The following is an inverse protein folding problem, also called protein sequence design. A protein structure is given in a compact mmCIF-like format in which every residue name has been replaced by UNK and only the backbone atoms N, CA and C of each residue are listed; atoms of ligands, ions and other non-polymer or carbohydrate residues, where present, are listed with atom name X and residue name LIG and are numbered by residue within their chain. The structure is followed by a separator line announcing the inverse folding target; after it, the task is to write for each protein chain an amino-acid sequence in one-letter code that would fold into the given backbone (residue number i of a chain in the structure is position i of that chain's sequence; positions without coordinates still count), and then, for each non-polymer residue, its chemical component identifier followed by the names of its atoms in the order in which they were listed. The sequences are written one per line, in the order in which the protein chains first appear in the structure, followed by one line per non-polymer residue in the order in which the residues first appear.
data_IF_195840012756
#
_entry.id   IF_195840012756
#
_cell.length_a   1.000
_cell.length_b   1.000
_cell.length_c   1.000
_cell.angle_alpha   90.00
_cell.angle_beta   90.00
_cell.angle_gamma   90.00
#
_symmetry.space_group_name_H-M   'P 1'
#
loop_
_entity.id
_entity.type
_entity.pdbx_description
1 polymer ?
#
# COMPACT_ATOMS: atom_id res chain seq x y z
N UNK A 1 -17.22 14.16 -4.02
CA UNK A 1 -16.93 13.08 -3.24
C UNK A 1 -15.85 13.91 -2.51
N UNK A 2 -15.79 14.29 -1.31
CA UNK A 2 -14.43 15.13 -0.32
C UNK A 2 -13.57 14.01 -0.11
N UNK A 3 -11.96 14.69 -0.16
CA UNK A 3 -11.22 13.77 0.37
C UNK A 3 -11.39 13.76 1.53
N UNK A 4 -12.31 14.47 2.74
CA UNK A 4 -12.39 13.91 3.99
C UNK A 4 -13.16 12.43 3.73
N UNK A 5 -13.80 12.12 2.76
CA UNK A 5 -15.02 11.16 3.21
C UNK A 5 -13.83 9.71 2.98
N UNK A 6 -12.75 9.41 2.67
CA UNK A 6 -12.24 8.56 2.07
C UNK A 6 -11.55 7.92 3.27
N UNK A 7 -11.33 8.96 4.42
CA UNK A 7 -10.01 8.82 6.10
C UNK A 7 -10.99 8.25 6.60
N UNK A 8 -12.55 7.67 6.48
CA UNK A 8 -13.50 7.42 7.59
C UNK A 8 -14.16 5.98 7.10
N UNK A 9 -13.23 5.24 6.04
CA UNK A 9 -13.38 3.21 5.97
C UNK A 9 -13.07 2.98 7.28
N UNK A 10 -14.01 2.39 7.80
CA UNK A 10 -13.80 1.84 9.13
C UNK A 10 -12.69 0.61 8.82
N UNK A 11 -11.59 0.52 9.47
CA UNK A 11 -10.87 -0.84 9.61
C UNK A 11 -11.47 -2.05 9.73
N UNK A 12 -11.29 -3.14 8.91
CA UNK A 12 -12.02 -4.43 8.77
C UNK A 12 -10.76 -5.25 9.19
N UNK A 13 -11.34 -5.76 10.37
CA UNK A 13 -10.72 -6.88 11.10
C UNK A 13 -10.81 -8.08 11.09
N UNK A 14 -9.95 -9.23 10.11
CA UNK A 14 -10.34 -10.64 10.28
C UNK A 14 -10.03 -11.20 11.81
N UNK A 15 -10.66 -11.92 12.24
CA UNK A 15 -10.53 -13.13 13.07
C UNK A 15 -10.46 -14.50 12.88
N UNK A 16 -9.03 -15.10 13.24
CA UNK A 16 -8.65 -16.01 12.70
C UNK A 16 -7.80 -16.65 14.30
N UNK A 17 -8.07 -17.93 14.10
CA UNK A 17 -7.20 -18.66 15.51
C UNK A 17 -6.08 -19.30 14.50
N UNK A 18 -5.83 -19.16 13.18
CA UNK A 18 -4.91 -19.01 12.39
C UNK A 18 -3.99 -18.35 11.81
N UNK A 19 -2.84 -18.09 11.59
CA UNK A 19 -2.30 -17.31 11.10
C UNK A 19 -2.06 -17.67 9.61
N UNK A 20 -2.95 -16.21 9.07
CA UNK A 20 -2.94 -16.50 7.47
C UNK A 20 -2.15 -16.44 6.76
N UNK A 21 -0.64 -16.18 6.97
CA UNK A 21 0.28 -16.82 5.85
C UNK A 21 0.86 -18.23 5.99
N UNK A 22 1.32 -18.71 7.52
CA UNK A 22 1.53 -20.10 7.36
C UNK A 22 0.23 -21.01 8.18
N UNK A 23 -0.55 -20.63 8.34
CA UNK A 23 -1.79 -21.43 8.90
C UNK A 23 -1.68 -22.00 10.28
N UNK A 24 -0.22 -21.90 10.80
CA UNK A 24 -0.16 -22.27 11.99
C UNK A 24 -1.12 -21.94 13.08
N UNK A 25 -1.71 -22.44 14.15
CA UNK A 25 -2.18 -22.18 15.10
C UNK A 25 -2.12 -20.79 15.99
N UNK A 26 -2.26 -19.96 16.29
CA UNK A 26 -1.67 -18.80 16.84
C UNK A 26 -2.02 -18.70 18.43
N UNK A 27 -1.31 -18.70 19.26
CA UNK A 27 -1.39 -18.54 21.06
C UNK A 27 -1.07 -17.24 21.40
N UNK A 28 -0.72 -17.55 22.99
CA UNK A 28 -0.61 -16.10 23.83
C UNK A 28 0.86 -15.89 23.54
N UNK A 29 1.85 -16.76 23.76
CA UNK A 29 2.97 -16.70 23.76
C UNK A 29 3.94 -17.54 23.08
N UNK A 30 5.22 -17.26 22.63
CA UNK A 30 6.07 -18.36 21.52
C UNK A 30 6.19 -17.51 20.21
N UNK A 31 6.68 -18.60 19.48
CA UNK A 31 7.11 -18.30 18.11
C UNK A 31 5.85 -18.08 17.13
N UNK A 32 4.61 -18.69 17.51
CA UNK A 32 3.40 -18.44 17.13
C UNK A 32 2.55 -17.15 17.96
N UNK A 33 3.21 -16.60 18.71
CA UNK A 33 2.09 -15.50 19.22
C UNK A 33 1.47 -15.17 18.31
N UNK A 34 0.01 -14.52 18.54
CA UNK A 34 -0.90 -13.86 17.82
C UNK A 34 -0.42 -12.39 17.88
N UNK A 35 -0.26 -12.03 16.73
CA UNK A 35 -0.28 -10.15 15.72
C UNK A 35 -1.18 -10.20 14.71
N UNK A 36 -1.45 -8.82 13.95
CA UNK A 36 -2.16 -9.15 12.99
C UNK A 36 -0.78 -8.02 12.11
N UNK A 37 -1.54 -7.55 10.73
CA UNK A 37 -0.44 -7.13 9.92
C UNK A 37 -1.94 -6.57 8.74
N UNK A 38 -1.19 -5.44 7.94
CA UNK A 38 -2.41 -4.65 7.40
C UNK A 38 -1.93 -5.69 5.76
N UNK A 39 -3.42 -6.07 5.28
CA UNK A 39 -3.15 -6.50 4.24
C UNK A 39 -2.75 -6.16 3.25
N UNK A 40 -2.74 -4.59 2.65
CA UNK A 40 -2.70 -3.65 1.72
C UNK A 40 -1.35 -2.78 2.60
N UNK A 41 -0.25 -2.79 2.45
CA UNK A 41 0.24 -1.47 3.09
C UNK A 41 -0.01 0.12 3.09
N UNK A 42 -0.01 0.54 4.14
CA UNK A 42 -0.61 1.84 4.48
C UNK A 42 -0.04 2.73 3.45
N UNK A 43 1.31 2.93 3.00
CA UNK A 43 1.77 3.41 1.74
C UNK A 43 1.47 3.61 0.49
N UNK A 44 0.69 2.79 0.29
CA UNK A 44 -0.39 2.63 -1.02
C UNK A 44 -1.48 3.11 -1.06
N UNK A 45 -2.31 3.47 0.42
CA UNK A 45 -3.21 4.58 0.39
C UNK A 45 -4.50 3.34 0.30
N UNK A 46 -4.45 2.35 0.72
CA UNK A 46 -5.73 1.83 0.36
C UNK A 46 -6.67 1.92 0.78
N UNK A 47 -8.20 2.27 -0.37
CA UNK A 47 -9.55 2.07 -0.53
C UNK A 47 -9.82 1.86 1.21
N UNK A 48 -9.96 0.61 1.82
CA UNK A 48 -10.04 0.06 3.15
C UNK A 48 -8.87 -0.49 3.70
N UNK A 49 -9.10 -0.07 5.10
CA UNK A 49 -7.41 -0.40 5.93
C UNK A 49 -8.32 -2.34 6.35
N UNK A 50 -7.62 -3.33 5.62
CA UNK A 50 -7.70 -4.68 6.46
C UNK A 50 -6.48 -5.02 7.11
N UNK A 51 -6.70 -5.67 8.65
CA UNK A 51 -6.27 -5.83 9.31
C UNK A 51 -6.18 -7.84 8.97
N UNK A 52 -5.31 -8.37 9.18
CA UNK A 52 -5.08 -9.85 9.00
C UNK A 52 -4.74 -10.27 10.26
N UNK A 53 -4.88 -11.43 10.78
CA UNK A 53 -3.93 -11.74 11.98
C UNK A 53 -3.19 -13.04 11.26
N UNK A 54 -1.98 -12.99 12.02
CA UNK A 54 -0.81 -13.50 11.54
C UNK A 54 -0.06 -13.54 12.47
N UNK A 55 1.21 -14.47 13.08
CA UNK A 55 1.91 -14.92 13.74
C UNK A 55 3.02 -14.21 13.89
N UNK A 56 3.72 -13.37 14.86
CA UNK A 56 5.09 -12.65 15.06
C UNK A 56 5.86 -13.25 14.27
N UNK A 57 6.18 -14.70 14.20
CA UNK A 57 6.94 -14.81 13.09
C UNK A 57 7.12 -14.33 11.75
N UNK A 58 5.91 -14.74 11.30
CA UNK A 58 5.15 -14.05 9.75
C UNK A 58 5.27 -12.80 9.73
N UNK A 59 5.14 -12.67 10.82
CA UNK A 59 4.59 -10.76 10.59
C UNK A 59 6.19 -10.08 10.26
N UNK A 60 7.39 -10.63 11.26
CA UNK A 60 8.90 -10.00 11.89
C UNK A 60 8.66 -10.17 9.83
N UNK A 61 8.74 -11.71 9.27
CA UNK A 61 9.00 -11.85 7.66
C UNK A 61 8.63 -10.74 7.02
N UNK A 62 7.46 -10.26 6.95
CA UNK A 62 6.36 -9.87 6.29
C UNK A 62 7.08 -8.00 6.32
N UNK A 63 7.34 -7.78 7.39
CA UNK A 63 8.21 -6.13 7.45
C UNK A 63 9.11 -6.33 7.09
N UNK A 64 10.60 -7.45 7.48
CA UNK A 64 11.70 -7.25 6.94
C UNK A 64 11.50 -7.24 4.87
N UNK A 65 10.34 -8.15 4.60
CA UNK A 65 10.20 -7.72 3.23
C UNK A 65 9.91 -6.24 2.35
N UNK A 66 8.87 -6.27 3.21
CA UNK A 66 8.41 -4.28 2.88
C UNK A 66 9.05 -3.33 3.14
N UNK A 67 10.52 -3.37 4.32
CA UNK A 67 11.33 -2.42 4.24
C UNK A 67 12.17 -2.68 3.36
N UNK A 68 12.68 -3.54 2.43
CA UNK A 68 13.31 -3.95 1.59
C UNK A 68 13.26 -3.71 0.28
N UNK A 69 12.02 -3.26 0.20
CA UNK A 69 11.25 -3.26 -1.09
C UNK A 69 10.68 -1.77 -0.98
N UNK A 70 10.59 -1.12 0.02
CA UNK A 70 10.13 -0.25 0.26
C UNK A 70 11.19 0.98 -0.80
N UNK A 71 12.47 0.98 -0.88
CA UNK A 71 13.21 2.20 -1.57
C UNK A 71 13.12 1.46 -2.78
N UNK A 72 12.34 0.15 -3.41
CA UNK A 72 12.47 0.48 -5.17
C UNK A 72 11.08 1.05 -5.53
N UNK A 73 9.79 0.65 -4.44
CA UNK A 73 8.77 1.35 -4.66
C UNK A 73 8.15 2.63 -4.52
N UNK A 74 9.45 3.51 -3.81
CA UNK A 74 9.69 5.17 -4.43
C UNK A 74 10.30 5.21 -5.02
N UNK A 75 11.24 4.60 -5.64
CA UNK A 75 11.95 5.37 -7.15
C UNK A 75 10.82 5.21 -8.01
N UNK A 76 9.87 3.86 -8.26
CA UNK A 76 8.92 3.41 -9.21
C UNK A 76 7.76 4.32 -9.27
N UNK A 77 7.69 5.63 -7.87
CA UNK A 77 6.93 6.16 -7.64
C UNK A 77 7.49 7.76 -8.22
N UNK A 78 8.72 8.08 -8.17
CA UNK A 78 9.01 9.35 -8.42
C UNK A 78 9.12 8.89 -9.61
N UNK A 79 9.40 8.58 -10.71
CA UNK A 79 9.45 8.02 -12.02
C UNK A 79 8.02 8.06 -12.62
N UNK A 80 7.10 8.41 -11.85
CA UNK A 80 5.70 8.06 -12.15
C UNK A 80 5.17 9.68 -12.59
N UNK A 81 5.92 9.85 -11.35
CA UNK A 81 5.48 11.56 -11.18
C UNK A 81 6.55 12.28 -12.06
N UNK A 82 7.30 11.53 -12.31
CA UNK A 82 8.22 12.49 -13.76
C UNK A 82 7.70 12.76 -14.92
N UNK A 83 7.28 11.30 -15.37
CA UNK A 83 6.38 11.20 -16.42
C UNK A 83 5.42 11.67 -16.74
N UNK A 84 4.37 11.60 -15.45
CA UNK A 84 3.27 12.65 -16.07
C UNK A 84 3.73 14.17 -15.74
N UNK A 85 4.56 15.05 -14.95
CA UNK A 85 5.64 16.06 -15.56
C UNK A 85 5.29 16.44 -16.55
N UNK A 86 6.22 15.44 -17.79
CA UNK A 86 6.91 15.44 -19.00
C UNK A 86 5.36 15.41 -19.98
N UNK A 87 4.44 14.52 -19.89
CA UNK A 87 3.11 14.75 -20.71
C UNK A 87 2.82 15.59 -20.14
N UNK A 88 2.05 16.19 -19.00
CA UNK A 88 1.71 17.80 -18.93
C UNK A 88 2.28 19.09 -19.61
N UNK A 89 3.81 18.69 -19.28
CA UNK A 89 4.67 19.76 -20.22
C UNK A 89 4.38 19.71 -21.55
N UNK A 90 4.43 18.58 -22.54
CA UNK A 90 3.91 18.48 -23.58
C UNK A 90 2.37 18.59 -24.64
N UNK A 91 1.99 18.08 -23.45
CA UNK A 91 0.26 18.62 -23.75
C UNK A 91 0.38 20.25 -24.12
N UNK A 92 0.70 20.91 -23.04
CA UNK A 92 0.99 22.12 -23.21
C UNK A 92 1.44 22.83 -24.23
N UNK A 93 2.92 22.01 -25.00
CA UNK A 93 3.20 22.59 -26.25
C UNK A 93 2.57 22.32 -27.30
N UNK A 94 2.21 21.16 -27.61
CA UNK A 94 0.94 20.51 -28.37
C UNK A 94 -0.04 21.40 -28.67
N UNK A 95 -0.92 21.78 -27.71
CA UNK A 95 -2.20 22.79 -27.18
C UNK A 95 -1.70 24.23 -27.50
N UNK A 96 -0.31 24.76 -27.66
CA UNK A 96 -0.03 26.07 -28.03
C UNK A 96 0.35 26.13 -29.42
N UNK A 97 0.98 25.06 -30.48
CA UNK A 97 1.01 24.47 -31.78
C UNK A 97 -0.40 24.81 -32.67
N UNK A 98 -1.65 23.69 -32.07
CA UNK A 98 -2.95 23.69 -32.51
C UNK A 98 -3.22 25.22 -32.49
N UNK A 99 -3.16 26.37 -31.42
CA UNK A 99 -3.63 27.47 -31.66
C UNK A 99 -2.74 28.49 -32.56
N UNK A 100 -1.58 28.31 -33.02
CA UNK A 100 -0.75 28.86 -33.63
C UNK A 100 -1.38 28.93 -35.12
N UNK A 101 -2.18 27.54 -35.88
CA UNK A 101 -2.88 27.59 -37.10
C UNK A 101 -4.30 27.41 -37.23
N UNK A 102 -4.89 28.75 -36.42
CA UNK A 102 -6.11 29.41 -36.42
C UNK A 102 -6.22 30.57 -36.30
#
# INVERSE_FOLDING_TARGET
MDKKDIANMGMIRIDSRHCWKCNEVMTTSGIHKRTSHHAIPKFLKPVRNVEMPVCDKCHKEINAFTVQSMPKLEAVDNLIKNLKLFITKYEKVIKRYEKKDE
#
